data_IF_980928346483
#
_entry.id   IF_980928346483
#
_cell.length_a   1.000
_cell.length_b   1.000
_cell.length_c   1.000
_cell.angle_alpha   90.00
_cell.angle_beta   90.00
_cell.angle_gamma   90.00
#
_symmetry.space_group_name_H-M   'P 1'
#
loop_
_entity.id
_entity.type
_entity.pdbx_description
1 polymer ?
#
# COMPACT_ATOMS: atom_id res chain seq x y z
N UNK A 1 4.97 -21.27 -13.13
CA UNK A 1 4.80 -21.57 -11.01
C UNK A 1 5.39 -21.23 -9.98
N UNK A 2 6.70 -20.26 -10.64
CA UNK A 2 7.17 -19.33 -9.41
C UNK A 2 6.47 -18.39 -9.37
N UNK A 3 6.10 -17.58 -10.51
CA UNK A 3 5.29 -15.77 -10.54
C UNK A 3 4.34 -16.41 -9.84
N UNK A 4 3.13 -17.35 -9.92
CA UNK A 4 1.98 -17.67 -9.08
C UNK A 4 2.32 -17.26 -7.73
N UNK A 5 3.66 -18.35 -7.06
CA UNK A 5 3.91 -18.68 -5.53
C UNK A 5 4.42 -16.69 -5.20
N UNK A 6 4.28 -15.99 -6.31
CA UNK A 6 5.55 -14.32 -5.51
C UNK A 6 4.09 -13.91 -5.23
N UNK A 7 3.30 -13.59 -6.33
CA UNK A 7 1.45 -13.08 -6.31
C UNK A 7 1.06 -13.28 -4.92
N UNK A 8 1.30 -14.75 -4.76
CA UNK A 8 0.44 -15.41 -3.55
C UNK A 8 1.12 -14.88 -2.61
N UNK A 9 2.24 -14.83 -2.17
CA UNK A 9 2.70 -14.37 -0.84
C UNK A 9 2.81 -12.50 -0.95
N UNK A 10 3.41 -12.16 -1.69
CA UNK A 10 2.93 -10.50 -1.83
C UNK A 10 1.59 -10.40 -0.83
N UNK A 11 0.22 -11.14 -1.67
CA UNK A 11 -0.79 -10.64 -1.60
C UNK A 11 -1.20 -11.44 -0.14
N UNK A 12 -1.19 -12.32 0.36
CA UNK A 12 -0.95 -12.85 1.45
C UNK A 12 -0.47 -11.99 2.71
N UNK A 13 0.51 -11.16 2.53
CA UNK A 13 1.17 -10.77 3.59
C UNK A 13 0.57 -9.52 3.68
N UNK A 14 -0.02 -8.78 2.46
CA UNK A 14 -0.97 -7.22 2.82
C UNK A 14 -2.18 -7.86 3.38
N UNK A 15 -2.86 -8.94 2.87
CA UNK A 15 -4.33 -9.38 3.90
C UNK A 15 -3.51 -10.00 4.85
N UNK A 16 -2.63 -10.23 5.55
CA UNK A 16 -2.04 -10.76 6.76
C UNK A 16 -2.93 -10.55 7.88
N UNK A 17 -3.25 -11.99 8.51
CA UNK A 17 -3.99 -11.53 9.97
C UNK A 17 -4.19 -9.91 10.98
N UNK A 18 -2.62 -9.26 10.49
CA UNK A 18 -2.60 -8.25 11.02
C UNK A 18 -3.16 -6.90 10.60
N UNK A 19 -3.77 -6.99 9.29
CA UNK A 19 -4.52 -5.84 8.75
C UNK A 19 -6.00 -5.90 9.16
N UNK A 20 -6.64 -7.37 8.76
CA UNK A 20 -7.69 -7.93 9.40
C UNK A 20 -7.50 -7.75 11.24
N UNK A 21 -6.58 -7.76 11.91
CA UNK A 21 -6.49 -7.62 13.65
C UNK A 21 -6.62 -6.25 13.32
N UNK A 22 -5.63 -5.16 12.65
CA UNK A 22 -6.05 -4.08 12.90
C UNK A 22 -7.21 -3.34 12.75
N UNK A 23 -7.38 -3.67 11.07
CA UNK A 23 -9.03 -3.36 11.70
C UNK A 23 -9.99 -3.39 12.47
N UNK A 24 -9.70 -4.95 13.18
CA UNK A 24 -10.77 -5.65 13.75
C UNK A 24 -10.68 -5.09 15.50
N UNK A 25 -9.63 -4.60 15.88
CA UNK A 25 -9.30 -4.47 16.65
C UNK A 25 -9.60 -2.70 16.85
N UNK A 26 -9.11 -1.62 16.00
CA UNK A 26 -9.83 -0.84 15.97
C UNK A 26 -11.52 -0.76 16.14
N UNK A 27 -11.98 -1.24 15.17
CA UNK A 27 -13.01 -1.36 15.67
C UNK A 27 -13.63 -2.40 17.01
N UNK A 28 -13.15 -3.26 17.42
CA UNK A 28 -13.60 -3.59 18.95
C UNK A 28 -12.93 -2.67 20.03
N UNK A 29 -12.53 -1.69 19.75
CA UNK A 29 -12.37 -1.08 20.88
C UNK A 29 -12.68 0.71 20.45
N UNK A 30 -13.73 0.61 19.43
CA UNK A 30 -14.28 1.89 19.05
C UNK A 30 -13.51 3.04 18.02
N UNK A 31 -12.06 2.60 17.84
CA UNK A 31 -11.03 3.56 17.10
C UNK A 31 -11.30 3.32 15.43
N UNK A 32 -12.22 2.95 15.01
CA UNK A 32 -12.39 2.93 13.83
C UNK A 32 -11.94 3.69 12.90
N UNK A 33 -12.35 5.42 13.48
CA UNK A 33 -12.16 6.59 12.62
C UNK A 33 -9.98 6.60 12.23
N UNK A 34 -9.44 5.86 13.24
CA UNK A 34 -8.19 6.21 13.18
C UNK A 34 -7.47 4.96 11.98
N UNK A 35 -8.65 3.75 11.65
CA UNK A 35 -8.67 3.17 10.56
C UNK A 35 -8.72 3.60 8.94
N UNK A 36 -9.98 4.42 9.13
CA UNK A 36 -10.48 5.19 8.08
C UNK A 36 -9.16 4.84 6.67
N UNK A 37 -8.40 5.52 6.69
CA UNK A 37 -7.54 5.82 5.25
C UNK A 37 -6.76 4.24 5.01
N UNK A 38 -7.38 3.41 5.71
CA UNK A 38 -7.34 1.89 5.24
C UNK A 38 -8.12 1.55 4.09
N UNK A 39 -9.45 2.50 3.70
CA UNK A 39 -10.28 2.16 3.04
C UNK A 39 -10.13 2.54 1.53
N UNK A 40 -9.49 3.79 1.40
CA UNK A 40 -9.10 3.98 0.27
C UNK A 40 -7.89 3.28 -0.51
N UNK A 41 -6.99 2.86 0.74
CA UNK A 41 -5.61 2.23 0.17
C UNK A 41 -6.49 0.50 0.01
N UNK A 42 -6.65 -0.11 0.49
CA UNK A 42 -7.42 -1.37 0.27
C UNK A 42 -8.30 -1.85 -0.87
N UNK A 43 -9.37 -0.23 -1.29
CA UNK A 43 -10.35 -0.38 -2.67
C UNK A 43 -9.23 -0.06 -3.51
N UNK A 44 -8.23 0.61 -3.50
CA UNK A 44 -7.48 0.66 -4.81
C UNK A 44 -6.80 -0.50 -5.32
N UNK A 45 -6.20 -0.82 -3.68
CA UNK A 45 -5.21 -2.51 -4.29
C UNK A 45 -5.92 -3.58 -4.68
N UNK A 46 -7.47 -3.76 -4.28
CA UNK A 46 -7.93 -4.60 -4.56
C UNK A 46 -8.45 -4.74 -6.37
N UNK A 47 -8.70 -3.40 -6.52
CA UNK A 47 -9.47 -3.03 -7.68
C UNK A 47 -8.40 -2.86 -8.68
N UNK A 48 -7.27 -2.81 -8.49
CA UNK A 48 -5.93 -3.34 -9.59
C UNK A 48 -5.68 -3.97 -9.59
N UNK A 49 -5.11 -5.09 -8.31
CA UNK A 49 -5.48 -6.54 -8.59
C UNK A 49 -6.80 -7.16 -9.33
N UNK A 50 -7.59 -6.71 -9.16
CA UNK A 50 -8.71 -7.38 -9.98
C UNK A 50 -8.34 -7.17 -11.20
N UNK A 51 -8.18 -6.06 -11.70
CA UNK A 51 -8.12 -5.83 -13.33
C UNK A 51 -6.16 -6.61 -13.77
N UNK A 52 -5.32 -6.42 -13.23
CA UNK A 52 -3.97 -7.08 -13.26
C UNK A 52 -4.99 -8.60 -13.66
N UNK A 53 -5.01 -9.36 -12.54
CA UNK A 53 -5.29 -10.74 -12.94
C UNK A 53 -6.31 -10.90 -14.06
N UNK A 54 -7.36 -10.35 -14.18
CA UNK A 54 -8.38 -10.31 -15.49
C UNK A 54 -7.57 -10.16 -16.78
N UNK A 55 -6.36 -8.99 -16.80
CA UNK A 55 -6.14 -9.00 -17.72
C UNK A 55 -4.86 -10.17 -18.53
N UNK A 56 -4.06 -10.61 -17.42
CA UNK A 56 -3.52 -11.70 -17.45
C UNK A 56 -3.94 -12.96 -16.83
N UNK A 57 -5.71 -13.15 -17.28
CA UNK A 57 -6.41 -14.35 -16.88
C UNK A 57 -5.43 -15.81 -17.70
N UNK A 58 -4.78 -15.82 -18.75
CA UNK A 58 -4.00 -16.94 -19.29
C UNK A 58 -2.86 -17.15 -18.33
N UNK A 59 -2.45 -16.73 -17.40
CA UNK A 59 -1.31 -16.81 -17.00
C UNK A 59 -2.08 -17.48 -15.28
N UNK A 60 -2.82 -17.36 -15.13
CA UNK A 60 -3.66 -18.40 -13.98
C UNK A 60 -4.21 -19.76 -14.35
N UNK A 61 -3.63 -20.28 -12.73
CA UNK A 61 -4.34 -21.60 -13.01
C UNK A 61 -5.89 -21.90 -13.15
N UNK A 62 -7.20 -22.10 -14.02
CA UNK A 62 -8.67 -21.99 -13.49
C UNK A 62 -9.01 -22.83 -12.80
N UNK A 63 -9.84 -22.69 -12.14
CA UNK A 63 -10.61 -23.59 -11.25
C UNK A 63 -11.10 -22.90 -9.85
N UNK A 64 -10.75 -23.40 -8.79
CA UNK A 64 -11.28 -22.99 -7.32
C UNK A 64 -10.01 -21.93 -7.04
N UNK A 65 -8.54 -22.25 -7.08
CA UNK A 65 -7.71 -21.40 -7.01
C UNK A 65 -8.06 -19.64 -7.80
N UNK A 66 -7.76 -19.89 -8.61
CA UNK A 66 -8.37 -18.55 -9.48
C UNK A 66 -9.80 -17.82 -9.14
N UNK A 67 -10.64 -18.37 -8.72
CA UNK A 67 -11.91 -18.02 -8.17
C UNK A 67 -11.97 -17.24 -6.86
N UNK A 68 -11.12 -18.14 -5.82
CA UNK A 68 -11.14 -17.48 -4.72
C UNK A 68 -9.87 -16.35 -4.58
N UNK A 69 -9.06 -16.55 -5.24
CA UNK A 69 -8.30 -14.91 -5.17
C UNK A 69 -8.92 -13.64 -5.68
N UNK A 70 -9.90 -13.91 -6.84
CA UNK A 70 -10.69 -12.93 -7.65
C UNK A 70 -11.92 -13.25 -6.64
N UNK A 71 -12.37 -13.90 -6.11
CA UNK A 71 -13.38 -13.42 -5.06
C UNK A 71 -13.06 -12.32 -3.74
N UNK A 72 -11.81 -13.23 -3.08
CA UNK A 72 -10.96 -12.27 -2.18
C UNK A 72 -10.79 -10.84 -2.48
N UNK A 73 -10.24 -10.33 -4.08
CA UNK A 73 -10.24 -9.24 -4.62
C UNK A 73 -11.39 -8.48 -4.61
N UNK A 74 -12.73 -9.10 -4.63
CA UNK A 74 -13.92 -8.66 -5.13
C UNK A 74 -14.52 -7.96 -3.89
N UNK A 75 -14.70 -9.10 -3.20
CA UNK A 75 -15.68 -9.12 -1.77
C UNK A 75 -14.81 -8.34 -0.71
N UNK A 76 -13.39 -8.61 -0.50
CA UNK A 76 -12.70 -7.68 0.50
C UNK A 76 -12.91 -6.36 1.03
N UNK A 77 -13.02 -5.71 -0.65
CA UNK A 77 -13.26 -4.30 -0.79
C UNK A 77 -14.62 -4.15 -0.29
N UNK A 78 -15.59 -4.85 -1.41
CA UNK A 78 -16.86 -4.52 -0.59
C UNK A 78 -17.59 -4.33 0.68
N UNK A 79 -16.81 -5.14 1.06
CA UNK A 79 -17.21 -5.39 2.51
C UNK A 79 -16.56 -4.34 3.75
N UNK A 80 -15.75 -3.88 3.13
CA UNK A 80 -14.51 -2.67 3.80
C UNK A 80 -15.54 -1.53 3.33
N UNK A 81 -15.66 -1.42 2.18
CA UNK A 81 -16.46 0.13 1.81
C UNK A 81 -18.02 -0.09 2.44
N UNK A 82 -18.62 -1.18 2.84
CA UNK A 82 -20.30 -1.50 3.27
C UNK A 82 -20.02 -0.95 4.94
N UNK A 83 -18.94 -1.73 5.33
CA UNK A 83 -18.70 -1.53 6.84
C UNK A 83 -18.19 0.09 7.08
N UNK A 84 -17.21 0.58 6.28
CA UNK A 84 -17.07 2.08 6.41
C UNK A 84 -18.26 3.00 5.73
N UNK A 85 -19.56 2.46 5.49
CA UNK A 85 -20.62 3.42 4.90
C UNK A 85 -21.17 2.92 6.14
N UNK A 86 -21.56 2.07 6.82
CA UNK A 86 -21.72 1.50 7.88
C UNK A 86 -21.70 2.82 9.04
N UNK A 87 -19.96 3.13 9.80
CA UNK A 87 -19.70 3.22 10.53
C UNK A 87 -20.17 4.65 10.34
N UNK A 88 -20.12 5.49 9.18
CA UNK A 88 -19.93 6.38 8.74
C UNK A 88 -21.43 7.37 9.32
N UNK A 89 -22.28 6.20 8.81
CA UNK A 89 -23.92 6.82 8.84
C UNK A 89 -24.19 6.51 10.57
N UNK A 90 -23.49 5.55 11.47
CA UNK A 90 -23.99 5.77 12.74
C UNK A 90 -22.78 6.38 13.72
N UNK A 91 -22.23 7.58 13.32
CA UNK A 91 -21.79 8.31 14.11
C UNK A 91 -19.95 8.51 14.11
N UNK A 92 -19.98 8.73 12.61
CA UNK A 92 -18.19 9.01 12.64
C UNK A 92 -17.97 10.57 12.04
N UNK A 93 -17.43 10.80 12.93
CA UNK A 93 -17.17 12.44 12.92
C UNK A 93 -16.27 12.72 12.28
N UNK A 94 -15.97 13.72 11.88
CA UNK A 94 -15.17 14.68 10.76
C UNK A 94 -14.26 15.39 11.73
N UNK A 95 -14.90 15.97 13.20
CA UNK A 95 -14.07 17.08 14.41
C UNK A 95 -12.63 16.74 14.54
N UNK A 96 -12.10 17.00 14.50
CA UNK A 96 -10.93 17.64 15.28
C UNK A 96 -10.42 17.35 16.54
N UNK A 97 -10.29 16.50 16.50
CA UNK A 97 -10.42 16.02 18.60
C UNK A 97 -9.07 15.73 19.37
N UNK A 98 -7.99 15.64 18.24
CA UNK A 98 -6.72 16.15 18.91
C UNK A 98 -6.21 16.98 18.32
N UNK A 99 -4.84 17.09 17.85
CA UNK A 99 -3.75 18.06 16.73
C UNK A 99 -4.28 17.99 15.33
N UNK A 100 -4.68 19.18 15.02
CA UNK A 100 -4.68 19.52 13.90
C UNK A 100 -3.53 19.26 13.06
N UNK A 101 -3.50 18.89 11.68
CA UNK A 101 -2.52 18.50 10.79
C UNK A 101 -1.94 19.58 10.40
N UNK A 102 -0.91 19.96 10.39
CA UNK A 102 0.14 21.57 9.72
C UNK A 102 -0.07 21.15 8.36
N UNK A 103 -0.29 22.75 7.48
CA UNK A 103 -0.32 23.13 5.95
C UNK A 103 0.62 22.31 5.53
N UNK A 104 1.95 22.34 6.38
CA UNK A 104 3.29 21.51 5.36
C UNK A 104 3.17 20.35 5.52
N UNK A 105 2.67 19.66 7.20
CA UNK A 105 2.52 18.09 6.45
C UNK A 105 1.76 17.62 5.96
N UNK A 106 0.25 18.53 5.55
CA UNK A 106 -0.20 18.39 4.37
C UNK A 106 -0.17 18.07 3.49
N UNK A 107 0.96 19.46 3.06
CA UNK A 107 1.62 19.86 1.54
C UNK A 107 2.54 18.33 1.31
N UNK A 108 3.84 18.10 2.17
CA UNK A 108 4.28 17.24 1.93
C UNK A 108 4.15 15.47 1.86
N UNK A 109 2.82 15.48 2.17
CA UNK A 109 1.98 14.10 2.25
C UNK A 109 1.78 13.92 1.14
N UNK A 110 0.57 15.17 0.84
CA UNK A 110 -0.08 15.65 -0.83
C UNK A 110 0.86 14.88 -1.93
N UNK A 111 2.19 15.74 -2.12
CA UNK A 111 3.42 15.64 -2.67
C UNK A 111 3.35 14.11 -2.76
N UNK A 112 4.44 14.04 -1.28
CA UNK A 112 4.42 12.26 -1.94
C UNK A 112 3.82 11.20 -2.08
N UNK A 113 2.56 11.21 -2.27
CA UNK A 113 1.13 9.98 -2.32
C UNK A 113 1.32 10.99 -3.94
N UNK A 114 0.97 11.56 -4.40
CA UNK A 114 0.80 12.28 -5.82
C UNK A 114 2.03 11.43 -6.81
N UNK A 115 3.61 11.76 -5.83
CA UNK A 115 4.65 11.12 -6.94
C UNK A 115 4.35 9.45 -7.00
N UNK A 116 4.19 9.05 -5.43
CA UNK A 116 3.68 7.44 -5.78
C UNK A 116 2.83 6.82 -6.53
N UNK A 117 1.68 7.44 -6.30
CA UNK A 117 0.64 7.10 -6.95
C UNK A 117 0.94 6.92 -8.52
N UNK A 118 1.89 8.44 -8.94
CA UNK A 118 2.30 8.25 -10.67
C UNK A 118 3.11 7.40 -10.99
N UNK A 119 4.15 7.02 -10.12
CA UNK A 119 5.41 5.74 -10.50
C UNK A 119 4.17 4.86 -10.51
N UNK A 120 3.11 4.34 -9.67
CA UNK A 120 2.24 3.00 -9.80
C UNK A 120 1.79 2.98 -10.70
N UNK A 121 0.98 3.73 -11.42
CA UNK A 121 0.70 4.28 -13.05
C UNK A 121 1.43 3.91 -13.60
N UNK A 122 2.49 4.72 -13.80
CA UNK A 122 3.50 3.99 -15.24
C UNK A 122 4.02 3.24 -14.77
N UNK A 123 4.60 2.57 -13.95
CA UNK A 123 4.96 0.90 -13.50
C UNK A 123 3.58 -0.11 -14.28
N UNK A 124 2.07 0.34 -13.72
CA UNK A 124 0.99 -0.57 -13.94
C UNK A 124 0.77 -0.24 -15.50
N UNK A 125 0.82 0.94 -16.28
CA UNK A 125 0.66 1.00 -18.06
C UNK A 125 2.28 0.74 -18.73
N UNK A 126 3.57 0.38 -18.10
CA UNK A 126 4.79 0.53 -18.64
C UNK A 126 5.64 -0.33 -18.10
N UNK A 127 5.27 -2.00 -18.10
CA UNK A 127 5.99 -2.71 -16.79
C UNK A 127 7.36 -2.93 -17.58
N UNK A 128 7.78 -2.55 -18.51
CA UNK A 128 8.77 -3.09 -19.38
C UNK A 128 9.87 -2.11 -19.35
N UNK A 129 9.78 -0.69 -18.77
CA UNK A 129 10.40 0.43 -18.54
C UNK A 129 11.38 -0.18 -16.82
N UNK A 130 10.56 -1.14 -16.04
CA UNK A 130 10.72 -1.43 -15.06
C UNK A 130 11.84 -2.66 -15.15
N UNK A 131 11.98 -3.58 -15.57
CA UNK A 131 11.95 -4.94 -15.97
C UNK A 131 13.36 -5.30 -15.68
N UNK A 132 13.83 -3.71 -16.44
CA UNK A 132 15.27 -3.38 -17.02
C UNK A 132 16.07 -2.96 -15.66
N UNK A 133 15.66 -2.55 -14.75
CA UNK A 133 16.03 -2.08 -13.62
C UNK A 133 15.45 -2.90 -12.16
N UNK A 134 14.98 -4.14 -12.38
CA UNK A 134 14.34 -5.07 -11.27
C UNK A 134 15.58 -5.44 -10.44
N UNK A 135 15.89 -5.59 -9.21
CA UNK A 135 16.51 -6.35 -8.84
C UNK A 135 16.88 -7.54 -8.91
N UNK A 136 15.67 -8.03 -9.30
CA UNK A 136 15.58 -9.58 -9.50
C UNK A 136 14.41 -9.78 -10.93
N UNK A 137 14.77 -11.11 -11.77
CA UNK A 137 13.86 -11.31 -12.94
C UNK A 137 12.86 -11.16 -12.33
N UNK A 138 11.75 -10.10 -12.54
CA UNK A 138 10.48 -9.76 -12.98
C UNK A 138 10.11 -9.98 -14.20
N UNK A 139 8.63 -10.95 -14.48
CA UNK A 139 7.82 -10.32 -15.82
C UNK A 139 6.57 -9.11 -15.45
N UNK A 140 6.37 -8.68 -16.70
CA UNK A 140 5.31 -7.52 -16.36
C UNK A 140 4.23 -8.52 -15.33
N UNK A 141 3.93 -9.39 -15.33
CA UNK A 141 2.80 -9.67 -14.07
C UNK A 141 3.01 -9.09 -12.77
N UNK A 142 3.87 -9.71 -12.70
CA UNK A 142 4.68 -9.35 -11.20
C UNK A 142 4.99 -7.71 -10.59
N UNK A 143 5.65 -6.91 -12.10
CA UNK A 143 6.06 -5.43 -11.53
C UNK A 143 4.48 -4.73 -11.78
N UNK A 144 3.49 -5.45 -12.33
CA UNK A 144 1.96 -4.81 -12.42
C UNK A 144 1.32 -5.07 -11.10
N UNK A 145 1.49 -6.66 -10.60
CA UNK A 145 0.94 -6.30 -9.42
C UNK A 145 1.73 -5.98 -8.19
N UNK A 146 2.89 -5.76 -8.35
CA UNK A 146 3.73 -4.67 -7.41
C UNK A 146 3.37 -3.55 -7.29
N UNK A 147 3.37 -2.94 -8.61
CA UNK A 147 2.70 -1.42 -8.37
C UNK A 147 1.17 -1.32 -8.48
N UNK A 148 0.11 -2.67 -8.39
CA UNK A 148 -0.79 -2.26 -7.88
C UNK A 148 -0.97 -2.24 -6.31
N UNK A 149 -0.02 -2.68 -5.10
CA UNK A 149 0.54 -2.69 -3.87
C UNK A 149 0.84 -1.15 -3.65
N UNK A 150 2.29 -0.73 -4.42
CA UNK A 150 2.48 0.25 -3.96
C UNK A 150 1.70 1.31 -4.22
N UNK A 151 0.83 1.38 -5.07
CA UNK A 151 -0.30 2.36 -5.45
C UNK A 151 -1.03 2.83 -4.00
N UNK A 152 -1.78 1.24 -3.52
CA UNK A 152 -2.57 1.34 -2.37
C UNK A 152 -1.67 2.24 -1.02
N UNK A 153 -0.62 2.40 -0.86
CA UNK A 153 0.35 2.85 -0.38
C UNK A 153 -0.13 4.39 -0.47
N UNK A 154 0.25 4.75 -1.79
CA UNK A 154 0.19 5.86 -2.24
C UNK A 154 -1.36 6.61 -1.59
N UNK A 155 -2.06 6.15 -1.28
CA UNK A 155 -3.72 6.63 -1.25
C UNK A 155 -3.52 6.60 0.16
N UNK A 156 -2.81 6.02 1.31
CA UNK A 156 -2.38 6.67 2.48
C UNK A 156 -2.06 8.31 3.03
N UNK A 157 -0.81 8.87 2.39
CA UNK A 157 -0.53 10.12 2.09
C UNK A 157 -1.90 10.80 1.56
N UNK A 158 -2.10 10.63 0.56
CA UNK A 158 -3.04 11.08 -0.05
C UNK A 158 -4.45 11.48 0.64
N UNK A 159 -4.61 10.77 1.32
CA UNK A 159 -5.95 10.47 2.69
C UNK A 159 -5.84 12.02 3.07
N UNK A 160 -4.33 12.55 3.59
CA UNK A 160 -4.44 13.83 3.80
C UNK A 160 -5.08 15.21 3.13
N UNK A 161 -5.71 14.87 2.07
CA UNK A 161 -6.36 15.89 1.45
C UNK A 161 -7.80 15.95 1.98
N UNK A 162 -8.35 14.71 3.35
CA UNK A 162 -9.91 14.73 3.54
C UNK A 162 -9.45 14.95 4.95
N UNK A 163 -8.69 13.71 5.61
CA UNK A 163 -8.62 14.01 7.00
C UNK A 163 -7.44 14.92 7.95
N UNK A 164 -8.24 15.41 8.56
CA UNK A 164 -7.04 16.78 9.21
C UNK A 164 -6.77 17.01 11.19
N UNK A 165 -7.21 15.49 11.53
CA UNK A 165 -6.86 14.76 12.97
C UNK A 165 -5.48 14.05 12.85
N UNK A 166 -4.38 14.66 13.01
CA UNK A 166 -3.37 13.85 13.27
C UNK A 166 -3.39 12.80 13.76
N UNK A 167 -4.30 12.67 15.14
CA UNK A 167 -4.13 11.43 16.08
C UNK A 167 -4.81 10.51 15.00
N UNK A 168 -5.64 10.70 13.96
CA UNK A 168 -6.26 9.55 12.87
C UNK A 168 -5.04 9.28 12.00
N UNK A 169 -3.93 10.47 11.71
CA UNK A 169 -3.13 10.12 10.37
C UNK A 169 -1.88 9.56 10.41
N UNK A 170 -1.51 9.93 12.14
CA UNK A 170 -0.40 9.28 12.20
C UNK A 170 0.51 7.52 11.74
N UNK A 171 -1.22 6.69 12.16
CA UNK A 171 -0.53 5.37 11.51
C UNK A 171 0.34 5.06 9.89
N UNK A 172 -0.48 6.48 8.69
CA UNK A 172 0.02 6.58 7.56
C UNK A 172 1.47 6.97 7.84
N UNK A 173 2.30 7.73 8.75
CA UNK A 173 3.46 8.36 8.65
C UNK A 173 4.18 6.61 9.16
N UNK A 174 3.71 6.31 10.20
CA UNK A 174 4.27 5.08 11.03
C UNK A 174 4.66 3.88 9.48
N UNK A 175 3.20 4.03 8.87
CA UNK A 175 3.74 2.80 7.70
C UNK A 175 4.57 3.45 6.53
N UNK A 176 4.70 4.43 6.13
CA UNK A 176 5.38 5.36 5.46
C UNK A 176 7.21 4.72 6.03
N UNK A 177 7.41 4.90 7.32
CA UNK A 177 8.73 4.60 8.08
C UNK A 177 9.44 3.10 7.77
N UNK A 178 7.74 2.29 8.52
CA UNK A 178 7.93 0.50 8.34
C UNK A 178 8.30 0.32 7.07
N UNK A 179 7.31 0.42 6.06
CA UNK A 179 6.78 -0.08 4.91
C UNK A 179 8.58 -0.16 4.08
N UNK A 180 9.86 0.76 4.32
CA UNK A 180 10.65 1.08 3.36
C UNK A 180 11.69 0.13 4.00
N UNK A 181 11.65 -0.02 5.60
CA UNK A 181 12.46 -0.89 6.54
C UNK A 181 11.89 -2.22 6.24
N UNK A 182 10.77 -2.70 5.87
CA UNK A 182 10.39 -4.09 5.42
C UNK A 182 10.94 -4.55 4.14
N UNK A 183 10.89 -3.91 2.92
CA UNK A 183 12.19 -3.96 2.29
C UNK A 183 13.03 -4.14 1.92
N UNK A 184 14.14 -3.40 2.67
CA UNK A 184 15.44 -3.61 3.15
C UNK A 184 15.47 -4.85 3.86
N UNK A 185 14.51 -5.47 4.56
CA UNK A 185 14.64 -6.50 5.19
C UNK A 185 14.81 -7.39 4.31
N UNK A 186 13.84 -7.51 3.29
CA UNK A 186 13.82 -8.53 2.34
C UNK A 186 14.95 -8.78 1.22
N UNK A 187 15.35 -7.55 1.02
CA UNK A 187 16.44 -7.44 0.73
C UNK A 187 17.78 -7.92 1.17
N UNK A 188 17.92 -7.76 2.31
CA UNK A 188 19.21 -8.00 3.13
C UNK A 188 18.83 -9.84 3.82
N UNK A 189 17.86 -10.11 3.70
CA UNK A 189 17.41 -11.63 4.22
C UNK A 189 17.82 -12.28 2.60
N UNK A 190 17.72 -12.07 1.55
CA UNK A 190 18.04 -12.80 0.19
C UNK A 190 19.41 -12.44 -0.45
N UNK A 191 20.42 -12.29 0.11
CA UNK A 191 22.18 -11.89 -0.22
C UNK A 191 22.90 -12.34 -1.26
N UNK A 192 22.35 -13.81 -1.28
CA UNK A 192 22.70 -14.73 -1.78
C UNK A 192 22.38 -15.40 -3.35
N UNK A 193 21.68 -14.34 -4.27
CA UNK A 193 21.36 -14.44 -5.71
C UNK A 193 22.70 -13.33 -6.31
N UNK A 194 23.50 -14.49 -6.62
CA UNK A 194 24.74 -13.66 -7.43
C UNK A 194 24.57 -13.12 -8.83
N UNK A 195 23.44 -12.72 -9.12
CA UNK A 195 22.54 -12.04 -10.14
C UNK A 195 22.50 -10.65 -9.99
N UNK A 196 22.28 -10.38 -8.74
CA UNK A 196 22.40 -9.10 -8.27
C UNK A 196 23.25 -8.29 -7.89
N UNK A 197 23.36 -6.66 -9.04
CA UNK A 197 24.32 -6.20 -8.54
C UNK A 197 23.81 -4.79 -7.89
N UNK A 198 24.72 -4.27 -7.31
CA UNK A 198 24.39 -2.62 -6.60
C UNK A 198 23.62 -1.45 -7.38
N UNK A 199 24.14 -1.85 -8.58
CA UNK A 199 23.44 -0.90 -9.91
C UNK A 199 22.03 -1.60 -10.01
N UNK A 200 21.93 -2.95 -9.82
CA UNK A 200 20.19 -3.22 -9.92
C UNK A 200 19.37 -2.88 -9.04
N UNK A 201 19.90 -2.77 -7.35
CA UNK A 201 18.64 -2.28 -6.62
C UNK A 201 19.01 -1.02 -6.34
N UNK A 202 20.03 -0.18 -6.79
CA UNK A 202 19.71 1.43 -6.71
C UNK A 202 18.81 2.16 -6.94
N UNK A 203 18.29 1.80 -7.72
CA UNK A 203 16.80 2.44 -8.04
C UNK A 203 15.48 2.38 -7.37
N UNK A 204 15.48 1.18 -6.58
CA UNK A 204 14.87 0.58 -5.63
C UNK A 204 14.83 1.28 -4.20
N UNK A 205 16.26 1.24 -4.03
CA UNK A 205 16.70 2.07 -2.61
C UNK A 205 16.57 3.22 -2.61
N UNK A 206 17.01 4.66 -3.45
CA UNK A 206 16.46 5.51 -4.08
C UNK A 206 15.20 5.83 -3.72
N UNK A 207 14.03 5.33 -3.94
CA UNK A 207 12.60 4.83 -4.00
C UNK A 207 12.42 4.64 -2.15
N UNK A 208 12.58 3.76 -2.40
CA UNK A 208 12.77 3.16 -0.25
C UNK A 208 13.34 4.62 0.46
N UNK A 209 14.59 4.89 0.34
CA UNK A 209 14.85 6.21 0.92
C UNK A 209 14.37 7.62 0.79
N UNK A 210 13.65 7.90 -0.28
CA UNK A 210 12.81 9.13 -0.77
C UNK A 210 11.16 8.96 0.59
N UNK A 211 10.84 7.36 0.58
CA UNK A 211 9.39 7.14 1.12
C UNK A 211 9.78 7.49 2.64
N UNK A 212 11.10 6.65 3.18
CA UNK A 212 11.48 6.30 4.46
C UNK A 212 11.82 8.54 5.32
N UNK A 213 12.31 8.70 4.29
CA UNK A 213 12.64 10.50 4.53
C UNK A 213 11.36 10.81 4.51
N UNK A 214 10.45 10.57 3.75
CA UNK A 214 8.72 11.60 4.05
C UNK A 214 8.56 10.49 4.94
N UNK A 215 8.34 9.59 5.69
CA UNK A 215 7.62 9.39 6.87
C UNK A 215 8.09 9.56 8.03
N UNK A 216 9.19 10.20 8.01
CA UNK A 216 10.27 10.62 9.58
C UNK A 216 10.14 12.08 9.16
N UNK A 217 9.54 13.01 7.98
CA UNK A 217 9.52 14.36 7.81
C UNK A 217 8.16 14.64 8.33
N UNK A 218 7.48 13.53 7.79
CA UNK A 218 5.43 13.88 8.37
C UNK A 218 5.48 13.89 9.78
N UNK A 219 6.26 12.94 10.74
CA UNK A 219 6.22 13.33 12.15
C UNK A 219 7.07 14.05 12.44
N UNK A 220 8.65 14.48 12.11
CA UNK A 220 9.10 15.70 12.41
C UNK A 220 8.72 17.00 12.32
N UNK A 221 7.98 17.51 11.73
CA UNK A 221 7.14 18.68 11.20
C UNK A 221 6.24 18.44 12.39
N UNK A 222 5.14 17.61 12.86
CA UNK A 222 4.26 17.54 13.29
C UNK A 222 4.42 17.80 14.83
N UNK A 223 5.78 17.47 15.20
CA UNK A 223 6.04 17.15 16.48
C UNK A 223 6.97 18.48 17.27
N UNK A 224 6.77 19.71 15.84
CA UNK A 224 7.41 21.05 16.52
C UNK A 224 6.40 21.78 17.59
N UNK A 225 5.55 21.18 17.72
CA UNK A 225 4.26 22.18 18.34
C UNK A 225 4.60 21.87 20.21
#
# INVERSE_FOLDING_TARGET
MFEERIVCAAYLEVHDTRTVIFGGQAVLRGRWETARYLMPMLTYSSTMLTIVTLVHIDKFIPGLKLNSWLASYILAPIALNWFYWWHQKNGGTWIITGHAVLPATRLLALTLGGLMLTFSLVALLFPTLFIASAPWPMSPLIIRAFASIWGAFSMGPLWFAREKDWNRLYPVADMLTLMPIFWLLIIAFYPHDPAITIADVLPLLILLGIVLIGGIALRGLQMKK
#
